data_IF_202450430159
#
_entry.id   IF_202450430159
#
_cell.length_a   1.000
_cell.length_b   1.000
_cell.length_c   1.000
_cell.angle_alpha   90.00
_cell.angle_beta   90.00
_cell.angle_gamma   90.00
#
_symmetry.space_group_name_H-M   'P 1'
#
loop_
_entity.id
_entity.type
_entity.pdbx_description
1 polymer ?
#
# COMPACT_ATOMS: atom_id res chain seq x y z
N UNK A 1 -2.40 -6.79 12.26
CA UNK A 1 -1.13 -6.49 12.50
C UNK A 1 -0.22 -5.22 12.87
N UNK A 2 0.93 -5.74 13.27
CA UNK A 2 1.89 -4.14 13.23
C UNK A 2 2.71 -4.06 11.99
N UNK A 3 3.29 -2.84 12.28
CA UNK A 3 4.59 -2.31 11.25
C UNK A 3 5.38 -3.45 11.20
N UNK A 4 5.89 -3.76 12.26
CA UNK A 4 6.78 -5.08 11.87
C UNK A 4 6.52 -5.93 10.91
N UNK A 5 5.63 -6.74 11.68
CA UNK A 5 4.68 -7.95 10.86
C UNK A 5 4.21 -7.55 9.22
N UNK A 6 4.34 -6.11 8.93
CA UNK A 6 3.80 -6.21 7.65
C UNK A 6 5.53 -5.62 6.86
N UNK A 7 6.51 -5.82 7.36
CA UNK A 7 7.81 -5.44 7.25
C UNK A 7 8.64 -7.03 6.40
N UNK A 8 7.78 -8.16 7.40
CA UNK A 8 8.05 -9.61 7.31
C UNK A 8 7.35 -10.06 5.71
N UNK A 9 6.58 -9.23 5.30
CA UNK A 9 5.73 -9.81 4.21
C UNK A 9 7.07 -9.60 2.75
N UNK A 10 6.31 -9.78 1.47
CA UNK A 10 7.38 -9.85 0.86
C UNK A 10 6.41 -9.03 -0.77
N UNK A 11 5.49 -9.61 -1.05
CA UNK A 11 4.55 -8.33 -1.84
C UNK A 11 3.65 -7.41 -1.46
N UNK A 12 3.82 -6.12 -2.42
CA UNK A 12 3.55 -4.85 -2.14
C UNK A 12 3.11 -4.52 -3.59
N UNK A 13 1.68 -3.90 -3.55
CA UNK A 13 1.01 -3.03 -4.26
C UNK A 13 0.92 -1.74 -3.67
N UNK A 14 1.92 -1.12 -4.09
CA UNK A 14 2.39 0.68 -3.61
C UNK A 14 1.46 1.37 -4.57
N UNK A 15 0.50 1.88 -4.22
CA UNK A 15 -0.84 2.58 -4.80
C UNK A 15 -0.11 4.06 -4.33
N UNK A 16 -0.36 4.73 -5.71
CA UNK A 16 0.11 6.65 -6.09
C UNK A 16 0.74 6.90 -7.00
N UNK A 17 1.40 7.94 -7.01
CA UNK A 17 1.99 8.46 -8.01
C UNK A 17 3.38 7.99 -8.38
N UNK A 18 4.10 6.71 -8.60
CA UNK A 18 5.25 6.20 -8.41
C UNK A 18 5.91 6.59 -9.42
N UNK A 19 5.84 7.13 -10.36
CA UNK A 19 6.22 7.85 -11.86
C UNK A 19 7.18 9.38 -11.38
N UNK A 20 6.61 9.55 -9.94
CA UNK A 20 6.85 11.60 -9.40
C UNK A 20 8.01 11.34 -8.08
N UNK A 21 8.91 11.66 -8.80
CA UNK A 21 10.28 11.31 -8.19
C UNK A 21 10.31 12.12 -6.32
N UNK A 22 9.54 13.28 -6.59
CA UNK A 22 9.47 14.22 -5.47
C UNK A 22 8.39 13.47 -4.74
N UNK A 23 7.60 12.05 -5.00
CA UNK A 23 6.55 11.81 -4.27
C UNK A 23 6.74 10.72 -3.64
N UNK A 24 6.08 10.40 -2.18
CA UNK A 24 6.06 9.44 -0.91
C UNK A 24 5.80 7.99 -1.94
N UNK A 25 5.40 7.77 -3.02
CA UNK A 25 4.52 6.86 -3.40
C UNK A 25 5.82 6.28 -4.44
N UNK A 26 6.44 7.39 -5.14
CA UNK A 26 7.99 6.91 -5.99
C UNK A 26 9.00 6.66 -4.97
N UNK A 27 9.00 7.17 -3.96
CA UNK A 27 10.56 6.92 -2.54
C UNK A 27 10.38 5.29 -2.34
N UNK A 28 9.14 4.89 -1.92
CA UNK A 28 8.57 4.12 -0.72
C UNK A 28 8.53 2.66 -2.75
N UNK A 29 8.12 2.82 -3.77
CA UNK A 29 8.60 1.75 -4.61
C UNK A 29 10.30 1.83 -4.80
N UNK A 30 10.65 2.65 -4.42
CA UNK A 30 12.29 2.68 -5.37
C UNK A 30 13.00 1.73 -3.67
N UNK A 31 12.94 2.38 -2.42
CA UNK A 31 13.13 1.79 -1.49
C UNK A 31 12.80 0.74 -1.25
N UNK A 32 11.38 0.03 -1.59
CA UNK A 32 11.16 -1.68 -1.16
C UNK A 32 11.85 -2.26 -2.21
N UNK A 33 11.80 -2.05 -3.49
CA UNK A 33 12.58 -2.97 -4.60
C UNK A 33 13.78 -3.13 -4.37
N UNK A 34 14.77 -2.01 -3.66
CA UNK A 34 15.98 -2.01 -3.00
C UNK A 34 16.08 -3.02 -1.72
N UNK A 35 15.56 -3.07 -1.21
CA UNK A 35 15.39 -3.76 -0.20
C UNK A 35 15.31 -5.58 -0.35
N UNK A 36 14.60 -5.72 -1.74
CA UNK A 36 14.10 -7.20 -2.24
C UNK A 36 12.65 -7.28 -2.15
N UNK A 37 12.30 -6.64 -1.79
CA UNK A 37 10.70 -6.77 -1.76
C UNK A 37 10.04 -6.87 -3.50
N UNK A 38 8.95 -7.55 -3.62
CA UNK A 38 8.58 -7.36 -4.51
C UNK A 38 7.19 -6.46 -4.82
N UNK A 39 7.54 -5.34 -5.57
CA UNK A 39 6.73 -3.76 -5.73
C UNK A 39 5.88 -4.24 -7.17
N UNK A 40 4.47 -3.89 -7.12
CA UNK A 40 3.60 -3.41 -8.29
C UNK A 40 2.88 -2.11 -7.78
N UNK A 41 3.61 -1.23 -8.67
CA UNK A 41 2.87 0.03 -8.87
C UNK A 41 1.59 0.55 -9.36
N UNK A 42 0.72 0.75 -8.75
CA UNK A 42 -0.63 1.25 -9.14
C UNK A 42 -1.03 2.57 -9.11
N UNK A 43 -1.90 2.22 -10.06
CA UNK A 43 -2.04 4.01 -10.18
C UNK A 43 -2.21 4.45 -11.29
N UNK A 44 -0.72 4.66 -11.96
CA UNK A 44 0.16 5.26 -12.80
C UNK A 44 1.01 4.42 -13.44
N UNK A 45 1.23 2.95 -13.21
CA UNK A 45 1.77 2.14 -14.21
C UNK A 45 0.80 0.75 -14.37
N UNK A 46 0.28 0.20 -13.52
CA UNK A 46 -0.66 -0.40 -13.54
C UNK A 46 -2.04 0.35 -13.41
N UNK A 47 -2.81 0.30 -13.93
CA UNK A 47 -4.54 0.42 -14.06
C UNK A 47 -5.48 0.62 -12.54
N UNK A 48 -5.11 -0.99 -12.66
CA UNK A 48 -5.74 -1.80 -11.37
C UNK A 48 -5.14 -2.12 -10.34
N UNK A 49 -5.30 -2.57 -9.42
CA UNK A 49 -5.07 -3.65 -8.08
C UNK A 49 -5.08 -4.88 -8.72
N UNK A 50 -6.42 -5.01 -9.77
CA UNK A 50 -6.83 -6.00 -9.82
C UNK A 50 -5.38 -6.85 -11.29
N UNK A 51 -5.07 -5.75 -12.10
CA UNK A 51 -3.60 -6.37 -12.67
C UNK A 51 -2.81 -6.79 -12.17
N UNK A 52 -2.32 -7.04 -10.92
CA UNK A 52 -1.52 -7.53 -10.00
C UNK A 52 -1.09 -9.21 -10.39
N UNK A 53 -0.60 -9.47 -11.11
CA UNK A 53 -0.60 -11.06 -11.80
C UNK A 53 0.06 -12.43 -10.61
N UNK A 54 -0.13 -11.74 -9.21
CA UNK A 54 0.34 -12.41 -8.07
C UNK A 54 -0.62 -12.32 -7.09
N UNK A 55 -0.61 -13.16 -5.80
CA UNK A 55 -1.29 -12.66 -4.62
C UNK A 55 -0.48 -11.48 -3.91
N UNK A 56 -1.28 -10.21 -3.34
CA UNK A 56 -0.56 -9.28 -2.58
C UNK A 56 -0.55 -10.11 -1.00
N UNK A 57 0.38 -9.14 -0.76
CA UNK A 57 0.37 -9.90 0.79
C UNK A 57 -0.21 -8.27 1.48
N UNK A 58 0.45 -6.89 1.02
CA UNK A 58 -0.07 -5.67 1.42
C UNK A 58 -0.08 -4.65 0.53
N UNK A 59 -1.51 -3.70 0.38
CA UNK A 59 -1.87 -2.86 -0.22
C UNK A 59 -1.46 -1.50 0.03
N UNK A 60 -0.29 -0.54 0.07
CA UNK A 60 -0.07 0.45 0.45
C UNK A 60 -0.88 1.76 0.12
N UNK A 61 -1.29 2.39 0.81
CA UNK A 61 -2.26 2.95 0.20
C UNK A 61 -1.39 4.47 0.12
N UNK A 62 -0.91 5.17 -0.58
CA UNK A 62 -0.08 6.10 -1.06
C UNK A 62 -0.29 7.17 -1.52
N UNK A 63 -1.29 7.64 -1.50
CA UNK A 63 -2.92 8.46 -2.79
C UNK A 63 -3.92 9.66 -2.30
N UNK A 64 -4.52 10.46 -2.82
CA UNK A 64 -5.99 11.15 -2.17
C UNK A 64 -7.18 9.70 -1.68
N UNK A 65 -7.15 10.15 -0.08
CA UNK A 65 -8.02 9.08 0.22
C UNK A 65 -9.41 8.99 -0.55
N UNK A 66 -10.05 9.95 -0.80
CA UNK A 66 -11.32 9.58 -1.97
C UNK A 66 -10.91 8.30 -3.22
N UNK A 67 -9.75 8.48 -3.66
CA UNK A 67 -9.27 8.01 -4.80
C UNK A 67 -8.72 6.47 -4.27
N UNK A 68 -7.88 6.36 -2.72
CA UNK A 68 -8.05 5.23 -2.19
C UNK A 68 -8.91 4.02 -1.73
N UNK A 69 -10.18 4.79 -1.58
CA UNK A 69 -11.14 4.63 -1.40
C UNK A 69 -11.86 3.76 -2.30
N UNK A 70 -12.16 4.41 -3.31
CA UNK A 70 -12.48 3.98 -4.48
C UNK A 70 -11.57 2.83 -5.19
N UNK A 71 -10.91 2.64 -5.27
CA UNK A 71 -9.57 1.85 -5.55
C UNK A 71 -9.64 0.56 -4.84
N UNK A 72 -9.30 0.41 -3.52
CA UNK A 72 -10.07 -0.57 -2.29
C UNK A 72 -11.30 -1.13 -2.50
N UNK A 73 -12.47 -0.30 -3.23
CA UNK A 73 -14.21 -0.56 -3.44
C UNK A 73 -13.77 -2.15 -4.41
N UNK A 74 -13.15 -1.58 -5.45
CA UNK A 74 -13.21 -2.32 -6.32
C UNK A 74 -12.06 -3.14 -6.47
N UNK A 75 -11.04 -3.41 -5.56
CA UNK A 75 -10.20 -4.69 -5.44
C UNK A 75 -10.87 -6.03 -5.13
N UNK A 76 -11.08 -7.13 -5.99
CA UNK A 76 -10.75 -8.37 -6.05
C UNK A 76 -10.01 -9.51 -6.25
N UNK A 77 -8.99 -8.74 -5.51
CA UNK A 77 -7.69 -9.38 -5.58
C UNK A 77 -7.73 -10.13 -3.92
N UNK A 78 -7.08 -11.06 -3.26
CA UNK A 78 -7.20 -10.83 -1.65
C UNK A 78 -5.57 -10.75 -1.12
N UNK A 79 -5.74 -9.67 -0.10
CA UNK A 79 -4.41 -9.32 0.38
C UNK A 79 -4.57 -9.70 2.37
N UNK A 80 -3.46 -9.63 2.72
CA UNK A 80 -3.11 -9.65 3.94
C UNK A 80 -3.55 -8.38 5.43
N UNK A 81 -3.31 -7.25 4.82
CA UNK A 81 -3.21 -6.28 5.02
C UNK A 81 -3.12 -5.08 4.09
N UNK A 82 -3.81 -3.86 4.62
CA UNK A 82 -3.92 -2.45 4.08
C UNK A 82 -3.16 -1.72 4.57
N UNK A 83 -1.96 -0.81 4.21
CA UNK A 83 -0.90 0.47 5.28
C UNK A 83 -1.67 1.68 4.60
N UNK A 84 -2.23 1.88 5.50
CA UNK A 84 -2.50 3.91 5.53
C UNK A 84 -1.78 4.73 5.01
N UNK A 85 -0.73 5.22 4.39
CA UNK A 85 0.34 6.15 4.52
C UNK A 85 0.05 7.47 5.21
N UNK A 86 1.01 8.00 5.87
CA UNK A 86 0.18 9.48 6.34
C UNK A 86 -0.15 10.54 5.54
N UNK A 87 -1.59 11.10 5.37
CA UNK A 87 -1.91 12.16 4.93
C UNK A 87 -3.22 11.12 3.69
N UNK A 88 -2.82 9.83 3.80
CA UNK A 88 -4.42 9.32 2.80
C UNK A 88 -5.00 9.04 3.48
N UNK A 89 -5.20 8.74 5.15
CA UNK A 89 -6.63 8.28 5.61
C UNK A 89 -7.69 9.22 5.39
N UNK A 90 -8.89 8.93 5.71
CA UNK A 90 -10.20 9.72 5.66
C UNK A 90 -11.55 8.87 6.44
N UNK A 91 -12.01 9.71 7.44
CA UNK A 91 -13.53 8.92 8.57
C UNK A 91 -13.75 7.80 7.28
N UNK A 92 -14.33 8.18 5.95
CA UNK A 92 -15.33 7.25 4.83
C UNK A 92 -14.27 6.27 4.77
N UNK A 93 -12.89 5.58 4.38
CA UNK A 93 -12.00 5.19 3.98
C UNK A 93 -11.75 4.27 5.25
N UNK A 94 -11.65 4.86 6.69
CA UNK A 94 -11.55 3.70 7.81
C UNK A 94 -12.83 3.04 8.25
N UNK A 95 -14.20 3.98 8.12
CA UNK A 95 -15.39 3.00 8.25
C UNK A 95 -15.51 1.88 7.31
N UNK A 96 -15.29 2.40 5.49
CA UNK A 96 -15.59 1.43 4.67
C UNK A 96 -14.61 -0.15 5.44
N UNK A 97 -13.16 0.26 5.55
CA UNK A 97 -12.32 -0.71 5.97
C UNK A 97 -13.19 -1.95 7.13
N UNK A 98 -13.82 -0.83 8.22
CA UNK A 98 -14.35 -1.52 9.15
C UNK A 98 -15.07 -2.27 8.92
N UNK A 99 -16.13 -2.18 8.24
CA UNK A 99 -17.87 -2.31 7.92
C UNK A 99 -17.34 -3.89 7.20
N UNK A 100 -16.18 -3.54 6.11
CA UNK A 100 -16.02 -5.16 5.48
C UNK A 100 -15.16 -5.58 6.18
N UNK A 101 -14.83 -5.42 7.39
CA UNK A 101 -13.80 -6.38 8.38
C UNK A 101 -12.53 -6.57 7.67
N UNK A 102 -11.82 -5.46 6.84
CA UNK A 102 -10.64 -5.46 5.86
C UNK A 102 -9.74 -5.00 6.91
N UNK A 103 -8.42 -5.95 7.04
CA UNK A 103 -7.20 -5.16 8.01
C UNK A 103 -6.22 -4.30 7.21
N UNK A 104 -6.42 -3.29 8.15
CA UNK A 104 -5.35 -2.88 7.91
C UNK A 104 -4.58 -1.53 9.15
N UNK A 105 -3.29 -0.75 9.23
CA UNK A 105 -3.09 -0.46 9.81
C UNK A 105 -2.56 1.48 9.26
N UNK A 106 -2.29 2.12 10.14
CA UNK A 106 -2.04 3.47 9.45
C UNK A 106 -0.67 3.15 9.88
N UNK A 107 0.34 3.27 9.08
CA UNK A 107 1.72 3.53 9.24
C UNK A 107 2.94 3.72 7.98
N UNK A 108 4.27 3.71 8.04
CA UNK A 108 4.66 4.71 7.09
C UNK A 108 6.23 3.37 6.48
N UNK A 109 6.06 2.90 5.33
CA UNK A 109 6.91 1.93 5.02
C UNK A 109 8.19 2.17 4.74
N UNK A 110 8.63 3.71 4.97
CA UNK A 110 10.10 4.18 5.10
C UNK A 110 10.50 4.11 6.34
N UNK A 111 9.58 4.32 7.52
CA UNK A 111 9.80 3.82 8.67
C UNK A 111 10.10 3.03 8.79
N UNK A 112 9.45 1.57 8.67
CA UNK A 112 9.09 0.13 8.61
C UNK A 112 10.77 -0.85 8.15
N UNK A 113 10.99 -0.13 6.60
CA UNK A 113 12.49 0.02 6.31
C UNK A 113 13.14 0.45 7.23
N UNK A 114 13.79 1.41 7.61
CA UNK A 114 14.63 2.36 8.46
C UNK A 114 14.78 1.33 9.99
N UNK A 115 13.50 1.32 10.39
CA UNK A 115 13.87 0.39 12.34
C UNK A 115 13.73 -1.23 12.18
N UNK A 116 13.58 -1.97 11.16
CA UNK A 116 13.54 -3.51 10.91
C UNK A 116 14.08 -4.07 9.63
N UNK A 117 14.86 -3.63 8.73
CA UNK A 117 15.50 -4.19 7.43
C UNK A 117 16.52 -3.07 7.24
N UNK A 118 17.41 -2.66 8.35
CA UNK A 118 19.03 -1.99 8.18
C UNK A 118 19.92 -2.91 7.80
#
# INVERSE_FOLDING_TARGET
MELKEIMDQKVFAVVGNTLDEEKYACKIKKAMLEHGYTVYAVGKELTSINDVPEEIDVIDLCIHPVKGLALIKECRRSFKCIVIQPGAESPELLQYLDEQKLPYIQGCLLVGLREFKS
#
